data_IF_452375877038
#
_entry.id   IF_452375877038
#
_cell.length_a   1.000
_cell.length_b   1.000
_cell.length_c   1.000
_cell.angle_alpha   90.00
_cell.angle_beta   90.00
_cell.angle_gamma   90.00
#
_symmetry.space_group_name_H-M   'P 1'
#
loop_
_entity.id
_entity.type
_entity.pdbx_description
1 polymer ?
#
# COMPACT_ATOMS: atom_id res chain seq x y z
N UNK A 1 -45.38 52.32 -64.92
CA UNK A 1 -44.66 53.15 -64.93
C UNK A 1 -42.98 52.80 -64.25
N UNK A 2 -41.97 52.33 -64.81
CA UNK A 2 -40.85 52.54 -65.10
C UNK A 2 -40.27 52.02 -63.56
N UNK A 3 -39.73 51.20 -63.39
CA UNK A 3 -38.16 50.68 -64.04
C UNK A 3 -37.51 50.21 -63.13
N UNK A 4 -36.01 49.34 -63.51
CA UNK A 4 -34.96 49.42 -63.13
C UNK A 4 -34.09 48.19 -62.54
N UNK A 5 -34.04 47.40 -63.27
CA UNK A 5 -32.94 46.06 -63.47
C UNK A 5 -31.82 46.59 -62.91
N UNK A 6 -31.25 46.12 -62.60
CA UNK A 6 -29.57 46.04 -61.71
C UNK A 6 -29.08 44.82 -61.39
N UNK A 7 -28.70 43.98 -61.91
CA UNK A 7 -27.29 42.60 -61.65
C UNK A 7 -26.32 43.23 -61.23
N UNK A 8 -25.68 43.23 -59.86
CA UNK A 8 -24.30 43.22 -59.70
C UNK A 8 -24.10 42.03 -58.83
N UNK A 9 -23.09 41.50 -59.42
CA UNK A 9 -22.03 40.23 -59.40
C UNK A 9 -21.82 39.93 -57.87
N UNK A 10 -21.67 38.73 -57.52
CA UNK A 10 -21.37 37.81 -56.20
C UNK A 10 -19.90 38.17 -57.01
N UNK A 11 -18.74 38.60 -55.75
CA UNK A 11 -17.14 38.22 -55.82
C UNK A 11 -17.34 37.18 -54.60
N UNK A 12 -17.39 35.84 -54.46
CA UNK A 12 -17.59 35.08 -53.02
C UNK A 12 -16.17 34.90 -53.07
N UNK A 13 -15.46 35.29 -52.22
CA UNK A 13 -14.05 35.46 -51.37
C UNK A 13 -13.80 34.76 -50.33
N UNK A 14 -13.68 33.23 -50.70
CA UNK A 14 -13.38 32.08 -49.70
C UNK A 14 -12.62 32.81 -48.86
N UNK A 15 -12.67 33.06 -47.81
CA UNK A 15 -11.25 33.29 -46.68
C UNK A 15 -11.61 31.77 -45.89
N UNK A 16 -10.49 31.09 -46.49
CA UNK A 16 -10.11 29.77 -45.43
C UNK A 16 -10.07 29.94 -44.71
N UNK A 17 -10.47 30.10 -43.15
CA UNK A 17 -9.88 29.68 -41.65
C UNK A 17 -9.29 28.27 -41.70
N UNK A 18 -8.12 28.31 -41.55
CA UNK A 18 -7.40 27.46 -41.12
C UNK A 18 -7.16 27.40 -39.54
N UNK A 19 -7.89 26.75 -39.10
CA UNK A 19 -8.21 26.35 -37.69
C UNK A 19 -6.79 25.57 -37.22
N UNK A 20 -5.88 25.98 -36.70
CA UNK A 20 -4.54 25.58 -36.07
C UNK A 20 -5.41 25.02 -34.69
N UNK A 21 -5.70 23.77 -34.76
CA UNK A 21 -6.04 23.42 -33.19
C UNK A 21 -4.38 22.97 -32.80
N UNK A 22 -4.59 24.17 -32.33
CA UNK A 22 -3.34 24.15 -31.21
C UNK A 22 -3.41 22.93 -29.88
N UNK A 23 -3.11 21.67 -30.30
CA UNK A 23 -2.89 20.65 -28.82
C UNK A 23 -2.46 21.70 -27.74
N UNK A 24 -2.88 21.84 -26.74
CA UNK A 24 -2.14 22.38 -25.78
C UNK A 24 -2.13 21.11 -24.89
N UNK A 25 -0.35 20.88 -25.35
CA UNK A 25 0.91 19.97 -25.30
C UNK A 25 1.00 21.19 -23.58
N UNK A 26 0.66 20.42 -22.41
CA UNK A 26 1.40 21.21 -21.16
C UNK A 26 2.67 21.18 -20.77
N UNK A 27 3.25 22.31 -21.44
CA UNK A 27 4.32 22.58 -21.20
C UNK A 27 4.87 22.27 -19.89
N UNK A 28 5.68 21.40 -19.76
CA UNK A 28 6.87 21.18 -18.38
C UNK A 28 6.99 22.27 -18.10
N UNK A 29 6.98 22.87 -17.25
CA UNK A 29 7.35 24.55 -16.53
C UNK A 29 8.91 24.10 -15.92
N UNK A 30 10.27 24.56 -16.37
CA UNK A 30 11.84 24.54 -16.55
C UNK A 30 12.26 24.44 -17.47
N UNK A 31 14.06 24.06 -17.09
CA UNK A 31 14.95 23.82 -17.84
C UNK A 31 14.78 22.88 -18.30
N UNK A 32 14.77 22.77 -19.99
CA UNK A 32 14.39 21.89 -20.70
C UNK A 32 16.17 20.95 -20.62
N UNK A 33 16.28 19.67 -20.37
CA UNK A 33 17.62 19.02 -20.69
C UNK A 33 17.69 18.30 -21.72
N UNK A 34 16.38 17.44 -21.96
CA UNK A 34 16.82 16.65 -23.56
C UNK A 34 15.27 16.46 -24.50
N UNK A 35 14.83 16.40 -25.82
CA UNK A 35 13.80 16.33 -26.56
C UNK A 35 13.95 14.93 -26.94
N UNK A 36 12.84 14.33 -26.55
CA UNK A 36 12.62 12.85 -27.15
C UNK A 36 11.15 12.80 -28.12
N UNK A 37 11.68 12.70 -29.28
CA UNK A 37 10.45 12.29 -30.48
C UNK A 37 9.32 13.89 -30.47
N UNK A 38 10.28 14.93 -29.88
CA UNK A 38 9.61 16.25 -29.48
C UNK A 38 8.59 16.31 -28.13
N UNK A 39 8.82 15.43 -27.20
CA UNK A 39 8.42 15.43 -25.48
C UNK A 39 9.81 15.57 -24.85
N UNK A 40 9.85 16.83 -24.01
CA UNK A 40 11.05 17.74 -22.85
C UNK A 40 10.96 15.99 -21.56
N UNK A 41 12.36 16.61 -21.81
CA UNK A 41 12.73 16.23 -20.20
C UNK A 41 13.15 17.18 -19.58
N UNK A 42 12.39 17.69 -18.45
CA UNK A 42 13.55 18.53 -17.63
C UNK A 42 14.30 18.57 -16.49
N UNK A 43 14.72 19.72 -16.42
CA UNK A 43 16.07 19.84 -15.49
C UNK A 43 15.65 19.06 -13.90
N UNK A 44 14.26 19.51 -13.62
CA UNK A 44 13.16 19.26 -12.26
C UNK A 44 13.09 17.92 -12.71
N UNK A 45 12.60 17.35 -13.92
CA UNK A 45 12.15 15.75 -13.59
C UNK A 45 13.62 15.03 -13.46
N UNK A 46 14.94 15.63 -13.93
CA UNK A 46 16.37 14.95 -13.90
C UNK A 46 16.26 14.67 -12.15
N UNK A 47 16.20 16.03 -11.61
CA UNK A 47 16.90 16.25 -10.04
C UNK A 47 16.04 15.10 -9.74
N UNK A 48 14.73 15.14 -9.59
CA UNK A 48 14.08 14.23 -8.84
C UNK A 48 14.18 12.79 -9.04
N UNK A 49 14.48 12.03 -10.08
CA UNK A 49 15.08 10.86 -10.45
C UNK A 49 16.44 10.81 -9.84
N UNK A 50 17.18 11.51 -10.02
CA UNK A 50 18.86 11.53 -9.37
C UNK A 50 18.14 11.64 -7.63
N UNK A 51 17.61 12.77 -6.96
CA UNK A 51 17.47 12.34 -5.66
C UNK A 51 16.84 10.88 -5.03
N UNK A 52 15.84 10.02 -5.93
CA UNK A 52 15.66 8.66 -5.94
C UNK A 52 16.75 7.29 -6.07
N UNK A 53 17.86 7.95 -7.53
CA UNK A 53 18.62 6.76 -7.46
C UNK A 53 19.85 6.72 -6.26
N UNK A 54 19.74 5.51 -5.89
CA UNK A 54 20.66 5.15 -4.90
C UNK A 54 22.31 5.52 -5.47
N UNK A 55 22.49 6.75 -5.74
CA UNK A 55 24.32 6.83 -5.93
C UNK A 55 25.26 6.46 -4.80
N UNK A 56 26.38 5.69 -4.83
CA UNK A 56 27.11 5.56 -4.09
C UNK A 56 28.08 6.51 -3.98
N UNK A 57 28.09 6.96 -2.15
CA UNK A 57 29.34 8.15 -1.81
C UNK A 57 30.40 8.13 -2.29
N UNK A 58 31.22 9.06 -2.93
CA UNK A 58 31.91 9.23 -3.95
C UNK A 58 32.24 9.04 -5.44
N UNK A 59 30.92 8.74 -6.28
CA UNK A 59 30.75 8.25 -7.46
C UNK A 59 31.15 10.16 -8.21
N UNK A 60 31.26 9.41 -9.25
CA UNK A 60 30.94 10.79 -10.07
C UNK A 60 29.96 11.12 -9.98
N UNK A 61 29.58 12.76 -9.99
CA UNK A 61 28.39 13.13 -9.95
C UNK A 61 27.83 13.39 -11.46
N UNK A 62 28.65 13.56 -12.52
CA UNK A 62 28.22 14.04 -13.89
C UNK A 62 28.31 12.70 -14.83
N UNK A 63 28.81 11.56 -14.26
CA UNK A 63 28.85 10.42 -15.02
C UNK A 63 27.63 9.93 -14.22
N UNK A 64 27.09 10.10 -12.76
CA UNK A 64 25.76 9.90 -12.46
C UNK A 64 24.44 10.50 -13.07
N UNK A 65 24.79 11.88 -13.26
CA UNK A 65 23.85 12.66 -14.14
C UNK A 65 23.53 12.23 -15.59
N UNK A 66 24.16 11.69 -16.24
CA UNK A 66 24.04 11.32 -17.61
C UNK A 66 23.72 9.88 -17.47
N UNK A 67 23.98 8.91 -16.59
CA UNK A 67 22.95 7.55 -16.68
C UNK A 67 22.20 7.54 -16.58
N UNK A 68 21.38 8.31 -15.55
CA UNK A 68 20.19 8.94 -15.49
C UNK A 68 19.28 9.11 -16.53
N UNK A 69 20.05 10.30 -16.73
CA UNK A 69 19.36 11.06 -18.96
C UNK A 69 19.09 10.13 -19.20
N UNK A 70 20.44 9.10 -19.65
CA UNK A 70 19.86 8.43 -20.50
C UNK A 70 19.40 7.28 -20.42
N UNK A 71 18.71 6.54 -19.32
CA UNK A 71 17.84 5.76 -18.14
C UNK A 71 16.67 6.30 -18.57
N UNK A 72 16.30 7.79 -18.48
CA UNK A 72 15.02 8.60 -18.97
C UNK A 72 14.68 8.79 -20.39
N UNK A 73 15.84 9.00 -21.32
CA UNK A 73 15.20 8.92 -22.69
C UNK A 73 14.76 7.39 -22.78
N UNK A 74 15.47 6.37 -22.69
CA UNK A 74 15.15 4.64 -22.66
C UNK A 74 13.83 4.90 -22.23
N UNK A 75 13.36 4.79 -21.26
CA UNK A 75 12.48 4.85 -21.08
C UNK A 75 11.19 5.73 -21.72
N UNK A 76 11.48 6.90 -21.87
CA UNK A 76 10.48 7.72 -22.77
C UNK A 76 10.26 7.47 -24.10
N UNK A 77 11.12 6.47 -24.56
CA UNK A 77 11.01 5.79 -26.05
C UNK A 77 10.48 4.51 -25.98
N UNK A 78 11.04 3.69 -24.77
CA UNK A 78 9.98 2.74 -24.80
C UNK A 78 8.75 3.15 -24.59
N UNK A 79 8.52 4.29 -23.77
CA UNK A 79 6.95 4.28 -23.52
C UNK A 79 5.96 4.76 -24.74
N UNK A 80 6.72 6.14 -25.49
CA UNK A 80 6.26 6.21 -26.59
C UNK A 80 6.00 5.18 -27.64
N UNK A 81 6.56 3.78 -27.90
CA UNK A 81 6.60 3.11 -28.65
C UNK A 81 5.31 2.03 -28.52
N UNK A 82 4.96 1.67 -27.19
CA UNK A 82 4.21 1.27 -26.45
C UNK A 82 2.85 2.03 -26.68
N UNK A 83 2.63 3.15 -26.58
CA UNK A 83 1.77 4.25 -27.06
C UNK A 83 1.46 3.90 -28.17
N UNK A 84 2.05 3.65 -29.63
CA UNK A 84 2.03 3.92 -30.60
C UNK A 84 1.73 2.64 -31.18
N UNK A 85 1.87 1.12 -30.31
CA UNK A 85 1.34 -0.41 -30.13
C UNK A 85 0.03 -0.39 -30.18
N UNK A 86 -0.52 0.83 -29.59
CA UNK A 86 -1.81 0.82 -28.77
C UNK A 86 -2.31 0.35 -27.41
N UNK A 87 -1.21 0.36 -26.56
CA UNK A 87 -1.06 -0.63 -25.12
C UNK A 87 -2.37 0.43 -24.44
N UNK A 88 -1.12 1.46 -24.45
CA UNK A 88 -1.93 2.56 -23.45
C UNK A 88 -3.89 2.75 -23.54
N UNK A 89 -3.93 2.04 -24.79
CA UNK A 89 -5.61 2.09 -25.12
C UNK A 89 -6.61 0.50 -24.63
N UNK A 90 -5.80 -0.14 -24.24
CA UNK A 90 -6.27 -1.41 -23.61
C UNK A 90 -7.32 -1.30 -22.48
N UNK A 91 -8.10 -2.33 -22.49
CA UNK A 91 -8.93 -2.09 -21.10
C UNK A 91 -8.53 -2.59 -19.87
N UNK A 92 -7.07 -2.96 -20.07
CA UNK A 92 -6.18 -3.45 -18.91
C UNK A 92 -5.21 -2.58 -18.37
N UNK A 93 -4.74 -2.00 -19.49
CA UNK A 93 -3.78 -0.38 -19.10
C UNK A 93 -5.02 0.62 -18.30
N UNK A 94 -5.55 0.70 -18.73
CA UNK A 94 -6.49 2.26 -18.35
C UNK A 94 -7.08 1.54 -16.96
N UNK A 95 -7.44 0.13 -16.59
CA UNK A 95 -7.90 -0.29 -15.71
C UNK A 95 -6.52 0.03 -14.52
N UNK A 96 -5.19 -0.38 -14.51
CA UNK A 96 -4.23 0.18 -14.08
C UNK A 96 -3.69 1.41 -13.92
N UNK A 97 -3.78 2.01 -14.67
CA UNK A 97 -3.52 3.65 -14.93
C UNK A 97 -4.72 4.09 -13.69
N UNK A 98 -5.63 3.93 -13.82
CA UNK A 98 -7.02 4.13 -12.65
C UNK A 98 -5.99 4.23 -11.12
N UNK A 99 -6.70 2.59 -10.89
CA UNK A 99 -6.17 2.24 -10.31
C UNK A 99 -4.36 3.32 -9.06
N UNK A 100 -3.33 2.86 -10.26
CA UNK A 100 -2.28 3.93 -10.10
C UNK A 100 -2.83 5.50 -9.77
N UNK A 101 -3.28 5.73 -10.26
CA UNK A 101 -3.76 7.29 -9.90
C UNK A 101 -4.54 7.66 -8.52
N UNK A 102 -5.35 6.96 -8.55
CA UNK A 102 -6.53 6.96 -7.32
C UNK A 102 -4.89 6.53 -6.22
N UNK A 103 -4.57 5.48 -6.04
CA UNK A 103 -3.13 4.93 -4.90
C UNK A 103 -2.40 6.22 -4.94
N UNK A 104 -1.55 7.12 -5.78
CA UNK A 104 -0.90 8.00 -6.29
C UNK A 104 -1.67 9.06 -5.03
N UNK A 105 -2.99 9.60 -5.45
CA UNK A 105 -3.96 10.99 -4.50
C UNK A 105 -4.04 10.30 -3.07
N UNK A 106 -4.21 9.37 -2.97
CA UNK A 106 -5.02 8.70 -1.32
C UNK A 106 -3.56 8.77 -0.69
N UNK A 107 -2.38 8.89 -1.66
CA UNK A 107 -1.13 8.44 -0.61
C UNK A 107 -0.64 10.38 -0.50
N UNK A 108 -0.81 10.86 -1.18
CA UNK A 108 -0.41 12.21 -1.15
C UNK A 108 -1.28 13.22 -0.49
N UNK A 109 -2.90 13.20 -0.49
CA UNK A 109 -3.84 13.34 0.72
C UNK A 109 -3.21 13.00 2.11
N UNK A 110 -3.30 11.61 2.48
CA UNK A 110 -2.97 10.85 3.78
C UNK A 110 -1.42 11.91 4.31
N UNK A 111 -0.49 12.13 3.22
CA UNK A 111 0.63 12.67 3.88
C UNK A 111 0.46 14.33 3.76
N UNK A 112 -0.63 15.11 3.80
CA UNK A 112 -0.91 16.13 4.13
C UNK A 112 -2.11 16.41 5.04
N UNK A 113 -2.40 15.06 5.30
CA UNK A 113 -3.29 15.28 6.88
C UNK A 113 -2.15 15.02 8.05
N UNK A 114 -1.40 14.40 7.63
CA UNK A 114 -0.38 14.10 8.80
C UNK A 114 0.26 15.30 9.07
N UNK A 115 0.40 15.98 10.53
CA UNK A 115 1.33 16.89 11.10
C UNK A 115 2.28 15.99 12.07
N UNK A 116 3.66 16.11 10.84
CA UNK A 116 4.03 15.41 11.58
C UNK A 116 5.31 16.39 12.39
N UNK A 117 5.40 17.52 12.04
CA UNK A 117 5.92 18.56 13.03
C UNK A 117 5.56 18.45 14.47
N UNK A 118 4.32 17.52 14.88
CA UNK A 118 3.99 18.08 16.49
C UNK A 118 4.74 16.28 17.23
N UNK A 119 6.00 16.62 17.95
CA UNK A 119 6.36 15.46 19.19
C UNK A 119 5.36 15.39 20.03
N UNK A 120 4.95 13.74 20.04
CA UNK A 120 4.16 13.36 21.45
C UNK A 120 4.56 14.09 22.79
N UNK A 121 4.13 14.30 23.70
CA UNK A 121 5.00 14.89 24.98
C UNK A 121 5.29 13.75 25.38
N UNK A 122 6.47 13.77 26.58
CA UNK A 122 6.94 12.65 27.24
C UNK A 122 6.09 11.94 27.91
N UNK A 123 4.86 12.25 28.90
CA UNK A 123 4.23 11.29 29.41
C UNK A 123 3.29 10.95 28.33
N UNK A 124 2.70 11.58 27.50
CA UNK A 124 2.02 10.54 26.66
C UNK A 124 3.06 9.29 25.66
N UNK A 125 4.47 9.81 25.50
CA UNK A 125 5.16 8.42 25.06
C UNK A 125 5.61 7.55 26.41
N UNK A 126 5.12 7.85 27.61
CA UNK A 126 5.97 6.77 28.61
C UNK A 126 4.17 6.06 28.83
N UNK A 127 3.40 6.88 29.15
CA UNK A 127 2.05 5.73 29.09
C UNK A 127 1.49 5.31 27.78
N UNK A 128 2.33 5.36 26.64
CA UNK A 128 1.80 3.95 25.30
C UNK A 128 2.93 2.93 25.93
N UNK A 129 3.98 3.70 26.30
CA UNK A 129 5.08 2.66 26.50
C UNK A 129 4.55 1.14 27.32
N UNK A 130 3.76 2.16 28.64
CA UNK A 130 3.64 1.32 29.42
C UNK A 130 2.33 0.90 29.10
N UNK A 131 1.73 1.03 28.58
CA UNK A 131 -0.14 0.61 27.88
C UNK A 131 0.57 -1.35 27.18
N UNK A 132 1.63 -1.26 26.79
CA UNK A 132 1.87 -2.18 25.59
C UNK A 132 3.54 -2.99 26.07
N UNK A 133 4.04 -3.53 27.25
CA UNK A 133 4.75 -3.75 27.90
C UNK A 133 5.65 -4.83 26.96
N UNK A 134 4.44 -5.88 26.77
CA UNK A 134 5.33 -6.73 25.45
C UNK A 134 5.86 -6.05 24.29
N UNK A 135 5.16 -4.97 24.06
CA UNK A 135 6.43 -4.43 22.89
C UNK A 135 7.69 -3.60 23.20
N UNK A 136 7.94 -3.45 24.32
CA UNK A 136 8.79 -2.66 25.48
C UNK A 136 9.55 -3.40 26.34
N UNK A 137 8.94 -3.00 27.34
CA UNK A 137 10.00 -3.56 28.65
C UNK A 137 10.00 -5.20 29.10
N UNK A 138 8.58 -5.92 28.39
CA UNK A 138 8.18 -7.54 28.36
C UNK A 138 8.66 -7.52 26.74
N UNK A 139 9.12 -7.25 26.25
CA UNK A 139 9.30 -7.64 24.81
C UNK A 139 10.42 -8.91 24.79
N UNK A 140 9.67 -10.41 24.34
CA UNK A 140 10.03 -11.43 23.81
C UNK A 140 10.37 -11.82 22.40
N UNK A 141 11.95 -12.49 21.77
CA UNK A 141 11.52 -13.35 20.46
C UNK A 141 11.01 -14.50 21.10
N UNK A 142 9.95 -14.75 20.47
CA UNK A 142 9.20 -16.69 20.55
C UNK A 142 9.57 -17.17 19.28
N UNK A 143 10.58 -18.95 19.58
CA UNK A 143 10.62 -19.58 18.73
C UNK A 143 9.42 -20.50 18.78
N UNK A 144 9.24 -20.71 17.14
CA UNK A 144 7.68 -21.35 17.08
C UNK A 144 8.17 -22.64 16.52
N UNK A 145 7.33 -23.25 17.13
CA UNK A 145 6.75 -24.93 16.26
C UNK A 145 5.68 -24.77 15.37
N UNK A 146 5.80 -25.00 14.39
CA UNK A 146 4.50 -24.04 13.44
C UNK A 146 3.87 -25.69 11.92
N UNK A 147 2.77 -25.52 12.06
CA UNK A 147 1.94 -26.44 11.11
C UNK A 147 1.60 -25.97 10.31
N UNK A 148 1.49 -25.58 8.60
CA UNK A 148 0.73 -25.14 7.94
C UNK A 148 -0.06 -26.00 7.15
N UNK A 149 -1.60 -25.84 6.98
CA UNK A 149 -2.07 -26.47 6.56
C UNK A 149 -3.63 -26.10 6.09
N UNK A 150 -4.73 -26.52 5.09
CA UNK A 150 -5.90 -25.99 4.55
C UNK A 150 -7.06 -26.46 5.42
N UNK A 151 -7.64 -25.03 5.90
CA UNK A 151 -8.85 -25.23 6.85
C UNK A 151 -9.45 -26.22 6.19
N UNK A 152 -9.83 -27.06 7.51
CA UNK A 152 -10.75 -28.30 7.30
C UNK A 152 -12.08 -27.47 6.98
N UNK A 153 -13.17 -28.00 6.14
CA UNK A 153 -14.42 -27.08 5.52
C UNK A 153 -15.57 -27.57 6.39
N UNK A 154 -15.38 -29.15 6.93
CA UNK A 154 -16.38 -29.71 8.03
C UNK A 154 -16.24 -29.10 9.39
N UNK A 155 -16.99 -28.62 10.44
CA UNK A 155 -16.76 -28.54 11.65
C UNK A 155 -16.69 -29.30 12.47
N UNK A 156 -16.31 -30.96 12.70
CA UNK A 156 -16.14 -31.93 13.53
C UNK A 156 -14.35 -31.59 13.04
N UNK A 157 -13.60 -31.44 12.46
CA UNK A 157 -12.21 -31.73 12.44
C UNK A 157 -11.73 -30.42 12.67
N UNK A 158 -12.52 -29.32 12.61
CA UNK A 158 -12.25 -27.94 13.11
C UNK A 158 -12.39 -27.53 14.64
N UNK A 159 -13.75 -28.29 15.31
CA UNK A 159 -13.71 -28.85 16.92
C UNK A 159 -12.66 -29.51 17.18
N UNK A 160 -11.92 -30.52 16.54
CA UNK A 160 -10.67 -31.19 17.28
C UNK A 160 -9.71 -30.22 17.34
N UNK A 161 -9.19 -29.89 16.14
CA UNK A 161 -8.09 -28.76 16.17
C UNK A 161 -8.34 -27.97 17.20
N UNK A 162 -9.49 -27.49 17.83
CA UNK A 162 -9.38 -26.02 18.77
C UNK A 162 -9.89 -26.63 20.30
N UNK A 163 -9.31 -28.12 20.54
CA UNK A 163 -9.62 -28.89 21.29
C UNK A 163 -8.18 -29.04 21.51
N UNK A 164 -7.33 -29.86 20.57
CA UNK A 164 -6.15 -30.09 20.89
C UNK A 164 -5.05 -29.21 21.32
N UNK A 165 -4.13 -30.16 22.75
CA UNK A 165 -3.41 -29.29 23.61
C UNK A 165 -2.05 -29.72 23.38
N UNK A 166 -1.38 -30.19 22.60
CA UNK A 166 -0.50 -30.45 21.80
C UNK A 166 -0.15 -30.55 20.44
N UNK A 167 1.08 -30.37 19.83
CA UNK A 167 1.16 -29.81 18.44
C UNK A 167 1.13 -31.74 18.05
N UNK A 168 1.17 -32.47 18.57
CA UNK A 168 1.26 -34.02 18.26
C UNK A 168 -0.31 -34.11 18.09
N UNK A 169 -0.93 -33.91 18.84
CA UNK A 169 -2.79 -33.86 18.65
C UNK A 169 -3.10 -33.20 17.24
N UNK A 170 -2.56 -32.41 17.30
CA UNK A 170 -2.76 -31.34 15.93
C UNK A 170 -2.19 -32.24 14.98
N UNK A 171 -1.46 -32.72 15.03
CA UNK A 171 -0.78 -33.49 13.71
C UNK A 171 -1.71 -35.02 13.75
N UNK A 172 -2.14 -35.48 14.68
CA UNK A 172 -2.87 -36.81 14.71
C UNK A 172 -3.65 -36.27 14.22
N UNK A 173 -4.82 -35.21 14.37
CA UNK A 173 -6.38 -34.66 13.98
C UNK A 173 -5.92 -34.62 12.51
N UNK A 174 -4.84 -33.68 12.07
CA UNK A 174 -4.89 -33.73 10.32
C UNK A 174 -4.40 -34.63 9.39
N UNK A 175 -4.27 -36.02 10.19
CA UNK A 175 -3.49 -36.85 9.20
C UNK A 175 -4.83 -38.26 9.04
N UNK A 176 -5.64 -37.90 10.22
CA UNK A 176 -6.70 -38.81 10.63
C UNK A 176 -8.05 -38.17 9.79
N UNK A 177 -7.85 -36.61 9.35
CA UNK A 177 -8.48 -36.13 8.18
C UNK A 177 -8.04 -35.69 6.98
N UNK A 178 -6.69 -36.96 6.77
CA UNK A 178 -5.93 -37.17 5.32
C UNK A 178 -5.84 -35.62 4.86
N UNK A 179 -5.38 -34.87 5.57
CA UNK A 179 -4.98 -33.06 5.35
C UNK A 179 -3.35 -33.21 5.37
N UNK A 180 -3.18 -32.61 4.26
CA UNK A 180 -1.44 -32.50 3.74
C UNK A 180 -1.18 -31.26 4.69
N UNK A 181 -0.34 -31.08 5.48
CA UNK A 181 0.72 -30.00 6.00
C UNK A 181 1.97 -29.72 5.63
N UNK A 182 2.78 -29.12 5.83
CA UNK A 182 4.65 -28.53 6.24
C UNK A 182 4.63 -28.19 7.55
N UNK A 183 5.41 -28.63 8.04
CA UNK A 183 6.29 -28.41 9.52
C UNK A 183 7.35 -27.46 9.11
N UNK A 184 7.11 -25.98 9.91
CA UNK A 184 8.23 -25.08 9.77
C UNK A 184 8.44 -24.82 11.41
N UNK A 185 10.13 -24.44 11.72
CA UNK A 185 10.12 -23.59 13.10
C UNK A 185 10.51 -22.09 12.34
N UNK A 186 10.08 -21.15 12.97
CA UNK A 186 9.74 -19.48 12.88
C UNK A 186 10.08 -19.00 14.27
N UNK A 187 10.42 -17.55 14.11
CA UNK A 187 11.13 -17.02 15.32
C UNK A 187 9.64 -15.77 14.82
N UNK A 188 9.34 -15.31 16.29
CA UNK A 188 7.98 -14.26 16.60
C UNK A 188 8.25 -13.45 17.60
N UNK A 189 8.14 -12.30 17.17
CA UNK A 189 8.21 -11.08 17.89
C UNK A 189 7.42 -10.38 18.32
N UNK A 190 7.40 -10.34 19.93
CA UNK A 190 6.12 -10.08 20.72
C UNK A 190 5.68 -8.39 19.81
N UNK A 191 6.57 -7.91 19.98
CA UNK A 191 6.28 -6.10 19.60
C UNK A 191 5.35 -6.26 18.10
N UNK A 192 5.29 -7.38 17.41
CA UNK A 192 4.62 -6.94 16.30
C UNK A 192 3.37 -7.50 16.17
N UNK A 193 2.89 -8.46 17.62
CA UNK A 193 1.41 -9.08 18.18
C UNK A 193 0.58 -7.73 18.21
N UNK A 194 -0.70 -7.47 17.54
CA UNK A 194 -1.79 -7.00 17.61
C UNK A 194 -1.94 -6.75 19.77
N UNK A 195 -2.37 -5.84 20.19
CA UNK A 195 -3.31 -5.66 21.22
C UNK A 195 -3.85 -6.67 21.75
N UNK A 196 -5.14 -6.63 20.48
CA UNK A 196 -6.49 -7.75 21.20
C UNK A 196 -5.94 -9.26 21.22
N UNK A 197 -4.93 -9.17 20.90
CA UNK A 197 -4.39 -10.73 20.15
C UNK A 197 -3.35 -11.71 21.34
N UNK A 198 -2.72 -10.38 22.10
CA UNK A 198 -1.49 -10.39 22.57
C UNK A 198 -1.80 -11.39 23.99
N UNK A 199 -2.68 -11.06 24.74
CA UNK A 199 -3.62 -11.86 25.51
C UNK A 199 -3.45 -13.13 25.75
N UNK A 200 -3.97 -13.44 24.81
CA UNK A 200 -4.86 -15.02 24.21
C UNK A 200 -3.50 -15.51 23.31
N UNK A 201 -2.37 -14.79 23.22
CA UNK A 201 -1.05 -15.90 22.55
C UNK A 201 -0.47 -15.92 23.95
N UNK A 202 -0.17 -14.83 24.50
CA UNK A 202 -0.05 -14.88 25.87
C UNK A 202 -0.15 -15.80 26.86
N UNK A 203 -1.36 -16.05 26.58
CA UNK A 203 -1.81 -17.30 27.39
C UNK A 203 -1.45 -18.61 26.80
N UNK A 204 -1.86 -19.08 25.87
CA UNK A 204 -0.91 -20.19 24.98
C UNK A 204 0.00 -20.32 25.36
N UNK A 205 1.04 -19.02 25.35
CA UNK A 205 2.63 -19.48 25.49
C UNK A 205 2.91 -20.05 26.66
N UNK A 206 2.42 -19.54 27.59
CA UNK A 206 2.64 -20.13 29.13
C UNK A 206 1.72 -21.83 29.47
N UNK A 207 0.95 -22.06 28.93
CA UNK A 207 -0.06 -23.52 28.69
C UNK A 207 1.26 -24.20 28.07
N UNK A 208 2.44 -23.93 27.38
CA UNK A 208 2.29 -24.69 26.11
C UNK A 208 1.44 -25.15 24.82
N UNK A 209 0.13 -24.58 24.71
CA UNK A 209 -0.38 -25.23 23.89
C UNK A 209 -0.41 -24.23 22.88
N UNK A 210 -1.16 -25.02 22.05
CA UNK A 210 -0.86 -25.20 20.14
C UNK A 210 -2.19 -23.78 19.96
N UNK A 211 -1.66 -22.83 19.22
CA UNK A 211 -2.64 -21.90 18.92
C UNK A 211 -3.03 -21.74 17.62
N UNK A 212 -4.20 -21.62 16.69
CA UNK A 212 -4.32 -21.85 15.02
C UNK A 212 -5.07 -20.67 14.77
N UNK A 213 -4.35 -20.07 13.28
CA UNK A 213 -4.78 -18.82 12.97
C UNK A 213 -5.31 -19.10 11.27
N UNK A 214 -6.29 -18.60 11.14
CA UNK A 214 -6.69 -18.54 9.68
C UNK A 214 -6.38 -17.92 8.84
N UNK A 215 -5.21 -18.28 7.88
CA UNK A 215 -5.02 -17.32 6.85
C UNK A 215 -5.90 -17.39 5.75
N UNK A 216 -6.65 -16.54 5.08
CA UNK A 216 -7.48 -17.02 3.92
C UNK A 216 -8.57 -18.42 4.06
N UNK A 217 -7.80 -19.45 3.17
CA UNK A 217 -8.39 -20.54 2.97
C UNK A 217 -6.99 -21.91 4.05
N UNK A 218 -6.52 -21.52 4.03
CA UNK A 218 -5.30 -21.95 5.21
C UNK A 218 -5.37 -21.38 6.39
N UNK A 219 -4.49 -22.49 7.36
CA UNK A 219 -4.03 -22.20 8.22
C UNK A 219 -3.16 -22.61 9.26
N UNK A 220 -2.49 -22.02 10.25
CA UNK A 220 -1.53 -21.86 10.94
C UNK A 220 -1.85 -22.40 12.13
N UNK A 221 -1.25 -23.83 12.70
CA UNK A 221 -0.93 -23.80 14.15
C UNK A 221 0.44 -23.82 14.19
N UNK A 222 0.63 -23.11 15.80
CA UNK A 222 1.73 -22.57 16.26
C UNK A 222 1.60 -23.13 17.76
N UNK A 223 3.00 -23.75 18.05
CA UNK A 223 3.50 -23.87 19.54
C UNK A 223 4.49 -22.90 20.02
N UNK A 224 4.71 -22.69 21.54
CA UNK A 224 5.98 -21.87 21.36
C UNK A 224 6.75 -22.35 22.03
N UNK A 225 8.25 -23.24 21.61
CA UNK A 225 8.95 -23.87 22.01
C UNK A 225 9.98 -23.64 23.34
N UNK A 226 10.32 -22.02 22.81
CA UNK A 226 11.50 -21.36 24.09
C UNK A 226 10.82 -19.52 23.52
N UNK A 227 10.92 -18.76 24.77
CA UNK A 227 10.78 -16.99 24.60
C UNK A 227 12.16 -17.22 25.15
N UNK A 228 12.66 -15.64 24.12
CA UNK A 228 13.45 -15.10 24.99
C UNK A 228 13.03 -13.79 25.08
N UNK A 229 14.11 -12.98 26.43
CA UNK A 229 13.95 -12.02 26.51
C UNK A 229 14.76 -11.01 25.61
N UNK A 230 13.65 -9.86 25.20
CA UNK A 230 14.47 -8.77 24.31
C UNK A 230 14.06 -7.40 24.30
N UNK A 231 13.96 -7.21 25.71
CA UNK A 231 13.52 -5.65 26.45
C UNK A 231 13.55 -4.54 25.92
N UNK A 232 13.15 -3.55 25.30
CA UNK A 232 13.55 -2.12 24.64
C UNK A 232 13.25 -1.45 25.85
N UNK A 233 14.22 -0.81 26.08
CA UNK A 233 14.03 0.75 27.41
C UNK A 233 14.79 1.71 27.33
N UNK A 234 14.14 2.49 27.89
CA UNK A 234 15.22 3.84 27.62
C UNK A 234 15.10 4.96 26.82
N UNK A 235 16.27 5.38 26.03
CA UNK A 235 15.96 5.66 24.64
C UNK A 235 16.23 5.82 23.49
N UNK A 236 16.42 3.78 23.71
CA UNK A 236 16.12 3.32 22.24
C UNK A 236 14.27 2.65 22.70
N UNK A 237 13.39 2.96 23.25
CA UNK A 237 12.45 2.85 23.14
C UNK A 237 11.50 4.10 22.60
N UNK A 238 12.17 4.99 22.85
CA UNK A 238 11.45 6.37 22.77
C UNK A 238 11.02 6.60 20.91
N UNK A 239 12.25 6.59 19.85
CA UNK A 239 11.79 6.72 18.82
C UNK A 239 11.11 5.51 18.11
N UNK A 240 10.76 4.30 18.85
CA UNK A 240 9.79 3.55 18.04
C UNK A 240 8.50 3.52 18.65
N UNK A 241 7.89 4.19 20.22
CA UNK A 241 7.35 4.61 20.40
C UNK A 241 6.18 5.94 19.55
N UNK A 242 6.89 6.50 19.78
CA UNK A 242 6.62 8.25 18.57
C UNK A 242 6.53 7.29 17.31
N UNK A 243 7.28 6.63 16.58
CA UNK A 243 7.05 6.22 15.42
C UNK A 243 5.34 5.38 15.37
N UNK A 244 5.13 4.65 16.65
CA UNK A 244 3.88 3.81 16.91
C UNK A 244 2.99 4.74 16.90
N UNK A 245 3.22 5.66 17.66
CA UNK A 245 1.73 6.52 17.93
C UNK A 245 1.26 7.26 16.76
N UNK A 246 2.42 8.07 15.97
CA UNK A 246 2.21 8.58 14.70
C UNK A 246 1.37 7.75 13.81
N UNK A 247 1.71 6.41 13.71
CA UNK A 247 1.29 5.94 12.74
C UNK A 247 -0.18 5.34 13.06
N UNK A 248 -0.51 5.08 14.49
CA UNK A 248 -1.84 5.19 15.38
C UNK A 248 -2.85 6.22 14.94
N UNK A 249 -2.27 7.20 15.17
CA UNK A 249 -2.66 8.73 15.05
C UNK A 249 -3.31 8.86 13.46
N UNK A 250 -2.24 8.79 12.71
CA UNK A 250 -2.73 8.69 11.16
C UNK A 250 -3.64 7.58 10.55
N UNK A 251 -3.71 6.57 11.12
CA UNK A 251 -4.29 5.61 10.85
C UNK A 251 -5.84 5.88 11.04
N UNK A 252 -6.15 5.98 12.20
CA UNK A 252 -7.18 6.94 13.31
C UNK A 252 -7.87 8.05 12.26
N UNK A 253 -7.01 8.72 11.90
CA UNK A 253 -7.42 10.23 11.09
C UNK A 253 -7.63 9.68 10.07
N UNK A 254 -7.42 9.05 9.43
CA UNK A 254 -7.62 8.53 7.86
C UNK A 254 -9.01 7.84 8.00
N UNK A 255 -9.22 7.00 8.74
CA UNK A 255 -10.38 6.27 9.21
C UNK A 255 -11.00 7.11 9.12
N UNK A 256 -11.27 7.88 10.50
CA UNK A 256 -12.64 9.07 11.03
C UNK A 256 -12.92 10.01 9.42
N UNK A 257 -11.62 9.84 8.99
CA UNK A 257 -11.94 11.29 7.42
C UNK A 257 -12.56 10.20 6.44
N UNK A 258 -12.60 9.33 6.07
CA UNK A 258 -12.94 8.45 5.30
C UNK A 258 -14.56 8.34 5.79
N UNK A 259 -14.80 7.87 6.98
CA UNK A 259 -16.33 7.96 7.41
C UNK A 259 -17.21 9.36 7.12
N UNK A 260 -16.01 10.02 7.48
CA UNK A 260 -16.97 11.32 7.33
C UNK A 260 -17.02 11.85 5.41
N UNK A 261 -16.33 11.13 4.75
CA UNK A 261 -16.70 11.66 3.34
C UNK A 261 -17.59 10.41 2.67
N UNK A 262 -17.59 9.37 3.28
CA UNK A 262 -18.40 7.99 2.88
C UNK A 262 -19.70 8.76 3.54
N UNK A 263 -19.93 9.01 5.09
CA UNK A 263 -21.18 9.48 5.54
C UNK A 263 -21.99 10.96 4.16
N UNK A 264 -21.19 11.44 3.64
CA UNK A 264 -21.71 12.72 3.03
C UNK A 264 -21.36 12.12 1.73
N UNK A 265 -21.35 11.20 0.95
CA UNK A 265 -21.15 10.56 -0.42
C UNK A 265 -22.57 10.37 -1.03
N UNK A 266 -23.13 10.22 -2.12
CA UNK A 266 -24.19 9.38 -2.52
C UNK A 266 -23.70 8.32 -3.59
N UNK A 267 -23.99 7.10 -2.77
CA UNK A 267 -23.28 5.36 -3.30
C UNK A 267 -24.60 4.70 -3.69
N UNK A 268 -24.48 4.58 -4.79
CA UNK A 268 -25.83 3.53 -5.81
C UNK A 268 -24.84 2.35 -6.04
N UNK A 269 -25.72 1.62 -5.58
CA UNK A 269 -25.46 0.02 -5.78
C UNK A 269 -26.38 -0.76 -6.50
N UNK A 270 -25.74 -1.12 -7.73
CA UNK A 270 -26.41 -1.95 -8.41
C UNK A 270 -27.10 -3.02 -7.94
N UNK A 271 -28.13 -3.92 -8.77
CA UNK A 271 -28.78 -5.36 -7.93
C UNK A 271 -27.97 -6.44 -7.76
N UNK A 272 -27.46 -7.22 -6.29
CA UNK A 272 -26.38 -8.33 -6.36
C UNK A 272 -25.21 -7.45 -5.82
N UNK A 273 -24.61 -5.92 -5.87
CA UNK A 273 -23.29 -5.99 -5.14
C UNK A 273 -23.51 -4.98 -4.42
N UNK A 274 -24.76 -4.63 -3.55
CA UNK A 274 -24.64 -4.33 -2.07
C UNK A 274 -24.26 -4.78 -1.05
N UNK A 275 -23.20 -4.39 -0.31
CA UNK A 275 -22.74 -4.96 1.01
C UNK A 275 -24.02 -5.64 1.73
N UNK A 276 -23.86 -6.80 2.52
CA UNK A 276 -24.89 -7.57 3.22
C UNK A 276 -25.46 -6.60 4.42
N UNK A 277 -26.63 -6.06 5.01
CA UNK A 277 -27.02 -5.22 6.10
C UNK A 277 -26.19 -5.98 7.07
N UNK A 278 -25.38 -5.21 8.01
CA UNK A 278 -25.20 -5.17 8.81
C UNK A 278 -25.85 -5.41 9.99
N UNK A 279 -26.17 -6.63 10.58
CA UNK A 279 -26.87 -6.61 11.74
C UNK A 279 -25.82 -5.79 13.02
N UNK A 280 -27.44 -4.78 13.56
CA UNK A 280 -26.86 -3.80 14.31
C UNK A 280 -26.89 -4.64 15.46
#
# INVERSE_FOLDING_TARGET
MIGGLFVRSRLVLAIGIALMASACTKKAEGQTVAIVNGEEITAAELNAELANAKIPEGADKDQARTRVLQAMIDRRLLAQQAKTDGIDKSPEFLNRQRRATEDLLINMFASRQIDTAQLPANSEIEKFQAARPWVFSQREQWNLDQLRFQMPADAATRSKLDQAKTMEEVVKVLTDANIAFTRQKNKLDTAVIPQNLYGQLAAAARASEPFIIPIGDQAVASTIVSREPAPITGEQARPIAVAAMRREQASQLMQNRLKSIRDAAKIEYKEGYAPPATKK
#
